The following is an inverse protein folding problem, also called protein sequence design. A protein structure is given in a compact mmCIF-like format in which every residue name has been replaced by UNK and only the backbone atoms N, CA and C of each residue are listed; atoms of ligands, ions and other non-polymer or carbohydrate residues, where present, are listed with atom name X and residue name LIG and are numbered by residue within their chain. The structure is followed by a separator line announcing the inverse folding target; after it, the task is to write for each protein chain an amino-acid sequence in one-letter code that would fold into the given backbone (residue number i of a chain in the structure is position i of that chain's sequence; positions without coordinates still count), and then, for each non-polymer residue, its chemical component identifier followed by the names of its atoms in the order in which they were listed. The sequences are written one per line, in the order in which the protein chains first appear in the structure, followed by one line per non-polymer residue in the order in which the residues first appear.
data_IF_508320674233
#
_entry.id   IF_508320674233
#
_cell.length_a   1.000
_cell.length_b   1.000
_cell.length_c   1.000
_cell.angle_alpha   90.00
_cell.angle_beta   90.00
_cell.angle_gamma   90.00
#
_symmetry.space_group_name_H-M   'P 1'
#
loop_
_entity.id
_entity.type
_entity.pdbx_description
1 polymer ?
#
# COMPACT_ATOMS: atom_id res chain seq x y z
N UNK A 1 11.94 -31.97 -4.89
CA UNK A 1 11.17 -31.06 -4.18
C UNK A 1 11.47 -29.45 -3.43
N UNK A 2 11.94 -29.16 -3.70
CA UNK A 2 12.49 -27.82 -2.83
C UNK A 2 11.80 -26.85 -3.96
N UNK A 3 12.02 -26.62 -4.86
CA UNK A 3 11.56 -25.84 -6.07
C UNK A 3 9.68 -25.40 -6.38
N UNK A 4 9.09 -26.48 -5.94
CA UNK A 4 8.47 -26.51 -6.03
C UNK A 4 7.07 -25.80 -4.62
N UNK A 5 7.98 -26.37 -3.53
CA UNK A 5 7.78 -25.09 -1.89
C UNK A 5 7.95 -24.00 -2.03
N UNK A 6 9.01 -23.45 -2.53
CA UNK A 6 9.19 -22.35 -2.85
C UNK A 6 8.27 -21.57 -3.87
N UNK A 7 8.00 -22.63 -4.80
CA UNK A 7 7.11 -21.66 -5.62
C UNK A 7 5.53 -21.42 -4.37
N UNK A 8 5.37 -22.15 -4.41
CA UNK A 8 4.07 -21.94 -3.51
C UNK A 8 4.06 -21.41 -2.47
N UNK A 9 5.14 -21.29 -1.69
CA UNK A 9 4.77 -19.88 -0.68
C UNK A 9 5.12 -18.90 -1.20
N UNK A 10 5.93 -18.44 -2.19
CA UNK A 10 6.03 -16.78 -3.28
C UNK A 10 4.84 -17.02 -3.82
N UNK A 11 3.93 -18.19 -4.42
CA UNK A 11 2.37 -17.68 -4.75
C UNK A 11 1.42 -16.87 -3.63
N UNK A 12 1.17 -17.94 -2.63
CA UNK A 12 0.97 -17.25 -1.31
C UNK A 12 0.95 -16.13 -0.98
N UNK A 13 2.32 -15.76 -1.09
CA UNK A 13 2.80 -14.36 -0.48
C UNK A 13 2.01 -12.98 -1.64
N UNK A 14 2.08 -13.50 -2.77
CA UNK A 14 1.24 -12.64 -3.68
C UNK A 14 0.03 -11.45 -3.43
N UNK A 15 -0.21 -10.14 -3.87
CA UNK A 15 -1.25 -9.87 -3.62
C UNK A 15 -2.20 -10.26 -4.53
N UNK A 16 -3.38 -10.18 -4.45
CA UNK A 16 -4.61 -11.02 -5.34
C UNK A 16 -5.20 -10.18 -6.44
N UNK A 17 -4.86 -8.87 -6.07
CA UNK A 17 -5.08 -7.79 -6.95
C UNK A 17 -4.08 -6.59 -6.86
N UNK A 18 -3.17 -7.09 -8.40
CA UNK A 18 -2.00 -5.66 -8.57
C UNK A 18 -2.30 -5.38 -10.11
N UNK A 19 -2.35 -4.14 -10.22
CA UNK A 19 -2.35 -3.29 -11.54
C UNK A 19 -1.13 -4.12 -12.43
N UNK A 20 -1.51 -3.88 -13.99
CA UNK A 20 -0.50 -4.44 -14.85
C UNK A 20 0.20 -3.00 -15.30
N UNK A 21 1.16 -2.78 -14.81
CA UNK A 21 2.43 -2.09 -14.74
C UNK A 21 3.22 -2.44 -16.19
N UNK A 22 3.15 -1.52 -16.62
CA UNK A 22 4.37 -1.50 -17.99
C UNK A 22 5.23 -0.56 -18.04
N UNK A 23 6.60 -0.85 -18.76
CA UNK A 23 7.51 0.10 -18.84
C UNK A 23 7.06 1.58 -19.97
N UNK A 24 7.53 2.64 -19.28
CA UNK A 24 6.52 3.84 -19.88
C UNK A 24 5.08 4.35 -19.32
N UNK A 25 4.69 3.55 -18.30
CA UNK A 25 3.41 4.13 -17.66
C UNK A 25 4.21 5.44 -16.52
N UNK A 26 2.98 6.23 -16.50
CA UNK A 26 3.37 7.15 -15.49
C UNK A 26 2.28 6.48 -14.38
N UNK A 27 3.34 6.01 -12.94
CA UNK A 27 2.37 5.26 -11.78
C UNK A 27 2.45 6.40 -10.54
N UNK A 28 1.48 6.20 -9.95
CA UNK A 28 1.66 7.44 -8.40
C UNK A 28 1.84 5.82 -7.61
N UNK A 29 3.14 5.99 -6.98
CA UNK A 29 3.02 4.65 -5.85
C UNK A 29 2.68 5.22 -4.50
N UNK A 30 2.02 4.54 -3.77
CA UNK A 30 1.98 4.97 -2.17
C UNK A 30 2.42 4.16 -1.48
N UNK A 31 3.21 4.15 -0.37
CA UNK A 31 3.89 3.52 0.32
C UNK A 31 3.85 3.88 1.96
N UNK A 32 3.19 2.89 2.82
CA UNK A 32 3.74 2.94 4.14
C UNK A 32 5.11 3.00 4.58
N UNK A 33 5.37 4.39 5.40
CA UNK A 33 6.97 4.47 6.03
C UNK A 33 6.42 4.16 7.50
N UNK A 34 7.25 3.41 8.09
CA UNK A 34 7.07 3.71 9.69
C UNK A 34 8.08 4.86 10.24
N UNK A 35 7.36 5.68 11.03
CA UNK A 35 8.35 6.43 11.49
C UNK A 35 8.11 6.78 13.33
N UNK A 36 8.89 5.67 14.19
CA UNK A 36 8.83 5.13 15.60
C UNK A 36 7.72 4.50 15.39
N UNK A 37 6.46 4.78 16.02
CA UNK A 37 5.57 3.80 16.21
C UNK A 37 4.32 4.28 15.83
N UNK A 38 4.42 5.59 14.67
CA UNK A 38 3.30 5.86 13.42
C UNK A 38 3.46 5.41 12.40
N UNK A 39 2.61 5.05 11.41
CA UNK A 39 2.67 5.19 9.56
C UNK A 39 2.59 6.21 9.48
N UNK A 40 3.58 6.27 8.06
CA UNK A 40 3.15 7.32 7.48
C UNK A 40 2.80 7.03 5.72
N UNK A 41 2.07 7.55 4.86
CA UNK A 41 1.99 7.18 3.69
C UNK A 41 2.57 8.45 2.63
N UNK A 42 3.46 7.51 1.80
CA UNK A 42 4.22 8.30 0.95
C UNK A 42 3.99 8.08 -0.58
N UNK A 43 3.71 9.25 -1.20
CA UNK A 43 3.65 9.04 -2.51
C UNK A 43 4.78 9.38 -3.36
N UNK A 44 4.87 8.32 -4.26
CA UNK A 44 5.75 8.92 -5.62
C UNK A 44 5.13 8.49 -6.80
N UNK A 45 5.34 9.99 -7.62
CA UNK A 45 5.00 9.79 -8.97
C UNK A 45 5.79 10.14 -10.00
N UNK A 46 5.85 8.95 -11.00
CA UNK A 46 7.11 8.56 -11.84
C UNK A 46 6.89 7.88 -13.14
N UNK A 47 8.15 7.91 -14.16
CA UNK A 47 8.07 7.09 -15.32
C UNK A 47 8.50 6.03 -15.13
N UNK A 48 7.79 4.47 -15.34
CA UNK A 48 8.37 3.67 -14.91
C UNK A 48 9.24 3.00 -16.10
N UNK A 49 10.65 2.94 -15.27
CA UNK A 49 11.37 2.62 -16.49
C UNK A 49 11.66 1.33 -16.87
N UNK A 50 11.48 0.58 -15.69
CA UNK A 50 11.67 -0.72 -16.36
C UNK A 50 10.60 -1.49 -15.37
N UNK A 51 10.43 -3.20 -15.63
CA UNK A 51 9.85 -3.54 -15.02
C UNK A 51 10.29 -4.96 -15.15
N UNK A 52 10.89 -5.64 -14.11
CA UNK A 52 11.83 -6.89 -13.86
C UNK A 52 10.68 -7.96 -13.24
N UNK A 53 11.08 -9.32 -13.99
CA UNK A 53 10.13 -10.59 -13.17
C UNK A 53 9.01 -10.42 -13.11
N UNK A 54 8.38 -9.78 -13.91
CA UNK A 54 6.59 -9.95 -13.93
C UNK A 54 6.07 -10.83 -13.49
N UNK A 55 5.03 -11.15 -13.39
CA UNK A 55 4.40 -12.16 -12.69
C UNK A 55 4.82 -12.78 -11.70
N UNK A 56 5.79 -12.68 -11.23
CA UNK A 56 6.49 -13.58 -9.76
C UNK A 56 6.30 -12.69 -8.54
N UNK A 57 6.50 -13.68 -7.40
CA UNK A 57 6.38 -12.81 -6.46
C UNK A 57 7.31 -11.76 -6.23
N UNK A 58 8.62 -11.77 -6.72
CA UNK A 58 8.98 -10.98 -6.66
C UNK A 58 9.53 -9.80 -7.62
N UNK A 59 8.41 -9.43 -8.40
CA UNK A 59 8.20 -8.23 -9.68
C UNK A 59 8.53 -6.93 -8.86
N UNK A 60 9.24 -6.32 -9.58
CA UNK A 60 9.86 -5.01 -9.52
C UNK A 60 9.53 -3.95 -10.38
N UNK A 61 9.23 -3.24 -9.80
CA UNK A 61 8.95 -1.53 -10.85
C UNK A 61 10.45 -0.62 -10.27
N UNK A 62 10.81 -0.08 -11.66
CA UNK A 62 11.71 1.35 -11.41
C UNK A 62 11.47 2.27 -12.04
N UNK A 63 10.80 3.00 -10.86
CA UNK A 63 10.38 4.46 -11.31
C UNK A 63 11.02 5.77 -10.97
N UNK A 64 10.73 6.59 -12.10
CA UNK A 64 11.79 7.81 -12.16
C UNK A 64 11.31 9.10 -12.11
N UNK A 65 11.51 9.77 -11.27
CA UNK A 65 10.53 11.30 -11.75
C UNK A 65 12.32 12.19 -11.68
N UNK A 66 12.42 13.64 -12.48
CA UNK A 66 12.70 14.40 -12.19
C UNK A 66 12.43 15.31 -11.70
N UNK A 67 13.13 16.23 -10.06
CA UNK A 67 12.71 16.98 -9.25
C UNK A 67 13.56 17.90 -8.94
N UNK A 68 13.78 19.04 -9.36
CA UNK A 68 14.28 20.42 -9.59
C UNK A 68 16.05 19.99 -10.17
N UNK A 69 15.67 19.26 -11.58
CA UNK A 69 16.79 19.30 -12.31
C UNK A 69 17.47 17.72 -11.80
N UNK A 70 17.02 17.07 -11.17
CA UNK A 70 17.64 15.66 -10.46
C UNK A 70 16.93 14.79 -10.22
N UNK A 71 17.27 13.85 -11.19
CA UNK A 71 16.91 12.79 -11.48
C UNK A 71 16.61 11.56 -10.23
N UNK A 72 15.76 11.67 -10.32
CA UNK A 72 15.67 10.28 -8.62
C UNK A 72 14.44 9.03 -9.02
N UNK A 73 15.55 7.52 -8.80
CA UNK A 73 15.25 6.55 -9.12
C UNK A 73 14.88 5.41 -7.95
N UNK A 74 13.18 5.29 -7.45
CA UNK A 74 13.30 4.70 -6.30
C UNK A 74 12.69 2.49 -6.89
N UNK A 75 12.92 1.83 -6.86
CA UNK A 75 12.70 0.65 -7.01
C UNK A 75 11.54 0.02 -6.07
N UNK A 76 10.67 -0.50 -6.33
CA UNK A 76 9.34 -0.67 -5.72
C UNK A 76 9.05 -2.84 -6.11
N UNK A 77 9.24 -3.55 -4.51
CA UNK A 77 8.72 -4.94 -5.47
C UNK A 77 7.08 -4.39 -5.03
N UNK A 78 6.04 -5.21 -6.30
CA UNK A 78 4.94 -4.99 -6.83
C UNK A 78 4.09 -5.26 -5.20
N UNK A 79 4.38 -6.45 -4.49
CA UNK A 79 3.80 -7.13 -3.83
C UNK A 79 4.09 -7.44 -2.28
N UNK A 80 5.16 -6.04 -1.91
CA UNK A 80 5.37 -5.94 -0.49
C UNK A 80 4.52 -5.17 0.04
N UNK A 81 4.30 -5.78 1.40
CA UNK A 81 2.95 -5.07 2.02
C UNK A 81 3.55 -3.64 2.67
N UNK A 82 4.74 -3.19 2.48
CA UNK A 82 4.98 -1.34 2.30
C UNK A 82 4.30 -1.03 1.19
N UNK A 83 3.70 -1.03 0.09
CA UNK A 83 3.01 -0.53 -1.07
C UNK A 83 1.40 -1.11 -0.33
N UNK A 84 1.21 0.27 -0.78
CA UNK A 84 -0.66 0.01 -0.25
C UNK A 84 -1.28 -0.22 -1.78
N UNK A 85 -0.54 1.30 -2.40
CA UNK A 85 -1.37 0.80 -3.74
C UNK A 85 -0.37 1.80 -5.00
N UNK A 86 -0.68 1.15 -5.87
CA UNK A 86 -0.57 1.88 -6.92
C UNK A 86 -1.12 1.75 -8.12
N UNK A 87 -1.32 2.93 -8.48
CA UNK A 87 -2.26 3.69 -9.87
C UNK A 87 -1.35 3.84 -10.89
N UNK A 88 -1.76 3.80 -12.09
CA UNK A 88 -1.99 4.41 -13.62
C UNK A 88 -2.10 5.29 -13.49
N UNK A 89 -1.45 6.48 -14.07
CA UNK A 89 -1.87 7.65 -14.24
C UNK A 89 -1.93 7.85 -15.83
N UNK A 90 -0.84 7.61 -16.51
CA UNK A 90 -1.10 7.79 -18.26
C UNK A 90 -0.06 6.47 -18.14
N UNK A 91 -0.32 6.28 -19.68
CA UNK A 91 0.12 5.08 -20.29
C UNK A 91 0.61 5.85 -21.25
N UNK A 92 1.88 5.27 -21.84
CA UNK A 92 2.67 5.42 -23.40
C UNK A 92 2.93 4.59 -23.97
N UNK A 93 3.28 4.83 -25.46
CA UNK A 93 3.75 3.79 -26.41
C UNK A 93 4.57 3.50 -26.17
N UNK A 94 5.24 2.16 -25.83
CA UNK A 94 7.05 1.91 -25.56
C UNK A 94 7.56 1.33 -26.64
N UNK A 95 9.06 0.63 -27.47
CA UNK A 95 8.88 -0.34 -28.01
C UNK A 95 9.98 -0.99 -27.07
N UNK A 96 10.79 -1.03 -26.13
CA UNK A 96 11.66 -1.67 -25.18
C UNK A 96 11.04 -1.53 -24.07
N UNK A 97 11.56 -2.90 -22.82
CA UNK A 97 11.11 -2.90 -21.92
C UNK A 97 11.88 -1.81 -20.62
N UNK A 98 13.58 -2.13 -21.02
CA UNK A 98 14.15 -1.25 -20.60
C UNK A 98 14.63 0.13 -21.24
N UNK A 99 13.96 1.27 -20.63
CA UNK A 99 14.01 2.71 -21.11
C UNK A 99 15.20 3.54 -20.49
N UNK A 100 16.40 2.61 -19.88
CA UNK A 100 17.29 3.46 -19.36
C UNK A 100 17.55 4.46 -20.06
N UNK A 101 17.67 4.97 -21.27
CA UNK A 101 17.97 5.98 -21.87
C UNK A 101 17.37 7.21 -21.54
N UNK A 102 16.63 7.07 -20.80
CA UNK A 102 16.01 8.20 -20.51
C UNK A 102 16.85 8.89 -19.25
N UNK A 103 17.91 8.39 -18.75
CA UNK A 103 18.56 9.25 -18.08
C UNK A 103 19.05 10.18 -18.12
N UNK A 104 19.61 9.70 -19.59
CA UNK A 104 20.71 10.86 -20.28
C UNK A 104 19.83 11.65 -21.36
N UNK A 105 18.42 11.82 -21.33
CA UNK A 105 17.42 12.81 -22.14
C UNK A 105 16.85 13.62 -21.01
N UNK A 106 16.98 14.76 -21.48
CA UNK A 106 15.92 15.85 -20.30
C UNK A 106 14.95 16.69 -21.86
N UNK A 107 14.30 17.40 -21.19
CA UNK A 107 13.42 18.58 -21.82
C UNK A 107 12.50 17.99 -22.95
N UNK A 108 12.67 18.33 -24.03
CA UNK A 108 11.58 17.39 -25.50
C UNK A 108 11.87 16.10 -25.98
N UNK A 109 12.71 15.98 -25.29
CA UNK A 109 13.60 14.22 -25.57
C UNK A 109 13.33 13.67 -25.03
N UNK A 110 12.93 13.56 -23.71
CA UNK A 110 12.52 12.45 -22.82
C UNK A 110 10.83 12.07 -22.54
N UNK A 111 10.33 13.05 -23.00
CA UNK A 111 8.44 12.77 -23.52
C UNK A 111 8.34 11.57 -24.25
N UNK A 112 7.77 10.69 -23.16
CA UNK A 112 6.92 9.68 -24.08
C UNK A 112 5.70 10.38 -24.80
N UNK A 113 5.76 9.52 -25.88
CA UNK A 113 3.81 9.38 -26.44
C UNK A 113 3.07 9.09 -26.11
N UNK A 114 2.23 9.77 -25.12
CA UNK A 114 0.57 9.10 -24.80
C UNK A 114 0.00 7.94 -25.66
N UNK A 115 -0.51 7.25 -25.13
CA UNK A 115 -1.61 6.26 -25.61
C UNK A 115 -2.89 6.50 -24.86
N UNK A 116 -3.76 6.99 -25.55
CA UNK A 116 -5.10 6.64 -24.74
C UNK A 116 -5.66 5.52 -24.07
N UNK A 117 -5.90 4.96 -22.65
CA UNK A 117 -6.42 3.81 -21.99
C UNK A 117 -7.39 4.66 -21.00
N UNK A 118 -8.16 3.66 -20.80
CA UNK A 118 -9.26 3.88 -19.43
C UNK A 118 -8.59 4.01 -18.30
N UNK A 119 -8.86 4.86 -17.64
CA UNK A 119 -7.63 5.00 -16.21
C UNK A 119 -8.81 4.43 -15.00
N UNK A 120 -10.05 4.12 -14.96
CA UNK A 120 -11.16 3.70 -14.54
C UNK A 120 -11.03 2.32 -14.39
N UNK A 121 -10.95 1.72 -15.64
CA UNK A 121 -10.98 0.35 -15.40
C UNK A 121 -9.86 -0.63 -15.57
N UNK A 122 -8.22 0.24 -15.25
CA UNK A 122 -7.31 -0.20 -15.56
C UNK A 122 -6.76 -0.18 -13.90
N UNK A 123 -7.19 0.59 -13.08
CA UNK A 123 -6.74 1.24 -11.69
C UNK A 123 -8.45 0.24 -10.85
N UNK A 124 -9.30 0.10 -11.02
CA UNK A 124 -10.44 -0.75 -10.52
C UNK A 124 -10.14 -1.89 -10.41
N UNK A 125 -9.30 -2.47 -9.44
CA UNK A 125 -8.95 -3.73 -9.05
C UNK A 125 -10.08 -3.40 -7.72
N UNK A 126 -11.41 -3.92 -7.87
CA UNK A 126 -12.08 -4.11 -6.89
C UNK A 126 -11.87 -5.64 -6.18
N UNK A 127 -11.02 -5.79 -5.32
CA UNK A 127 -10.95 -6.93 -4.42
C UNK A 127 -11.93 -6.89 -3.94
N UNK A 128 -12.89 -7.76 -4.21
CA UNK A 128 -14.34 -8.49 -3.21
C UNK A 128 -13.54 -9.09 -1.98
N UNK A 129 -13.07 -8.26 -1.12
CA UNK A 129 -13.37 -8.71 0.17
C UNK A 129 -13.94 -9.74 0.77
N UNK A 130 -13.55 -10.98 0.32
CA UNK A 130 -14.83 -12.28 1.13
C UNK A 130 -14.22 -11.78 2.42
N UNK A 131 -15.14 -11.35 3.06
CA UNK A 131 -14.84 -10.99 4.46
C UNK A 131 -14.94 -12.59 5.16
N UNK A 132 -14.07 -12.42 6.73
CA UNK A 132 -13.38 -13.65 7.38
C UNK A 132 -14.71 -14.05 7.55
N UNK A 133 -14.92 -15.56 7.36
CA UNK A 133 -16.16 -15.94 7.77
C UNK A 133 -15.63 -15.90 9.22
N UNK A 134 -16.47 -16.23 10.11
CA UNK A 134 -16.68 -15.93 11.44
C UNK A 134 -16.74 -16.87 11.51
N UNK A 135 -15.82 -17.63 12.43
CA UNK A 135 -15.96 -18.61 12.46
C UNK A 135 -16.18 -18.83 14.05
N UNK A 136 -17.94 -19.03 14.21
CA UNK A 136 -18.95 -19.12 15.22
C UNK A 136 -18.13 -20.52 15.78
N UNK A 137 -17.68 -20.01 17.22
CA UNK A 137 -16.96 -20.84 18.15
C UNK A 137 -18.27 -21.24 18.53
N UNK A 138 -18.91 -22.40 18.54
CA UNK A 138 -20.06 -23.34 19.45
C UNK A 138 -19.43 -23.44 21.05
N UNK A 139 -19.95 -22.58 21.59
CA UNK A 139 -20.04 -23.01 23.45
C UNK A 139 -20.79 -23.96 23.46
N UNK A 140 -20.86 -24.77 24.34
CA UNK A 140 -21.81 -25.81 25.02
C UNK A 140 -21.81 -24.71 26.38
N UNK A 141 -23.38 -24.59 26.48
CA UNK A 141 -23.96 -24.33 27.93
C UNK A 141 -23.47 -25.43 29.22
N UNK A 142 -23.40 -24.18 30.01
CA UNK A 142 -24.21 -25.08 31.52
C UNK A 142 -23.96 -24.18 32.66
N UNK A 143 -24.88 -23.37 32.89
CA UNK A 143 -25.71 -22.93 33.90
C UNK A 143 -25.59 -24.05 35.08
N UNK A 144 -25.61 -23.68 36.79
CA UNK A 144 -26.55 -22.58 37.24
C UNK A 144 -26.20 -22.23 38.62
N UNK A 145 -26.47 -20.77 39.06
CA UNK A 145 -26.61 -20.35 39.87
C UNK A 145 -25.58 -19.70 41.38
N UNK A 146 -25.68 -19.25 41.55
CA UNK A 146 -26.74 -18.01 42.44
C UNK A 146 -26.49 -17.07 42.83
N UNK A 147 -27.35 -15.60 43.63
CA UNK A 147 -27.15 -14.70 43.58
C UNK A 147 -27.26 -14.75 45.48
N UNK A 148 -26.85 -13.86 46.67
CA UNK A 148 -27.29 -12.47 46.82
C UNK A 148 -26.41 -11.57 47.13
N UNK A 149 -27.11 -9.85 46.35
CA UNK A 149 -27.09 -9.00 47.14
C UNK A 149 -26.01 -8.42 48.11
N UNK A 150 -25.60 -7.13 48.25
CA UNK A 150 -25.19 -6.40 49.28
C UNK A 150 -25.60 -4.92 48.14
N UNK A 151 -26.01 -3.91 48.90
CA UNK A 151 -25.96 -2.68 48.93
C UNK A 151 -24.65 -1.88 49.87
N UNK A 152 -24.47 -0.96 49.73
CA UNK A 152 -24.18 0.61 50.42
C UNK A 152 -23.42 1.56 49.72
N UNK A 153 -24.13 2.57 49.05
CA UNK A 153 -24.68 3.71 49.12
C UNK A 153 -23.17 4.72 49.72
N UNK A 154 -23.15 5.77 49.58
CA UNK A 154 -22.60 7.24 49.94
C UNK A 154 -21.47 7.95 49.51
N UNK A 155 -21.47 9.06 49.27
CA UNK A 155 -21.98 10.16 48.95
C UNK A 155 -20.38 10.97 49.16
N UNK A 156 -20.86 11.53 48.23
CA UNK A 156 -20.57 13.41 48.86
C UNK A 156 -19.19 13.57 48.48
N UNK A 157 -18.64 14.75 47.60
CA UNK A 157 -19.24 16.17 47.78
C UNK A 157 -17.79 16.81 47.37
N UNK A 158 -17.53 18.02 46.52
CA UNK A 158 -17.18 19.20 46.36
C UNK A 158 -15.87 19.42 47.33
N UNK A 159 -15.10 20.31 46.69
CA UNK A 159 -14.23 21.48 46.58
C UNK A 159 -13.08 21.76 45.88
N UNK A 160 -13.81 22.70 44.80
CA UNK A 160 -13.87 24.04 44.67
C UNK A 160 -13.00 24.94 45.28
N UNK A 161 -12.17 25.51 44.33
CA UNK A 161 -11.39 27.40 44.44
C UNK A 161 -10.09 27.51 43.90
N UNK A 162 -9.65 27.90 43.16
CA UNK A 162 -9.03 29.28 43.29
C UNK A 162 -7.78 29.66 43.78
N UNK A 163 -7.19 29.92 43.28
CA UNK A 163 -6.08 31.59 42.77
C UNK A 163 -5.04 31.02 41.99
N UNK A 164 -4.81 31.74 41.24
CA UNK A 164 -4.06 33.34 40.85
C UNK A 164 -3.33 33.96 41.37
N UNK A 165 -2.65 34.26 40.28
CA UNK A 165 -1.73 35.81 40.57
C UNK A 165 -0.07 35.43 40.98
N UNK A 166 0.90 35.64 40.34
CA UNK A 166 2.23 36.42 40.29
C UNK A 166 3.16 36.38 40.72
N UNK A 167 3.88 36.01 39.40
CA UNK A 167 5.10 36.90 39.16
C UNK A 167 5.86 36.93 38.01
#
# INVERSE_FOLDING_TARGET
MSFSILKEIGDAQKKKAVVDVRSGDTVKVTQKIKEGDKFRLQTFEGVVIRVERKNSHTERIVVRKVTSGVGVEKSYLVHSPLIEKIEITKRAKVRRNNLSYLRERSGKSARLKGRDFDRAAVNDLTVEEEAPEEISAEAPAEAPAETPKEEVKTETEETKTEEKAEA
#
